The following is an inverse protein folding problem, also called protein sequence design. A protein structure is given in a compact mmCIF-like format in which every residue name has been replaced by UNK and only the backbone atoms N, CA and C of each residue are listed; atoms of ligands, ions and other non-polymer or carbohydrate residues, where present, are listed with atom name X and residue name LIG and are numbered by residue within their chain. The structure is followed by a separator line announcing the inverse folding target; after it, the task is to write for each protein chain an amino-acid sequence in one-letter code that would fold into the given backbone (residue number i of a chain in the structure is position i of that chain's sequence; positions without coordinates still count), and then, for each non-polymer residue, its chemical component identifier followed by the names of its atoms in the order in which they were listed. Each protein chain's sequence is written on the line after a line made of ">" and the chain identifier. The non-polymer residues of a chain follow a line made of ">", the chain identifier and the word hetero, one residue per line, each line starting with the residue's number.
data_IF_920878747488
#
_entry.id   IF_920878747488
#
_cell.length_a   1.000
_cell.length_b   1.000
_cell.length_c   1.000
_cell.angle_alpha   90.00
_cell.angle_beta   90.00
_cell.angle_gamma   90.00
#
_symmetry.space_group_name_H-M   'P 1'
#
loop_
_entity.id
_entity.type
_entity.pdbx_description
1 polymer ?
#
# COMPACT_ATOMS: atom_id res chain seq x y z
N UNK A 1 -17.76 -10.30 -5.38
CA UNK A 1 -16.66 -10.02 -4.53
C UNK A 1 -15.57 -11.08 -5.42
N UNK A 2 -15.74 -12.64 -5.33
CA UNK A 2 -15.20 -13.63 -6.29
C UNK A 2 -15.26 -13.54 -8.00
N UNK A 3 -16.36 -13.07 -8.32
CA UNK A 3 -16.18 -12.49 -9.84
C UNK A 3 -15.26 -11.65 -10.29
N UNK A 4 -15.29 -10.40 -9.40
CA UNK A 4 -14.61 -9.89 -9.76
C UNK A 4 -13.11 -9.77 -9.80
N UNK A 5 -12.46 -10.83 -8.84
CA UNK A 5 -11.17 -11.16 -8.50
C UNK A 5 -11.08 -12.14 -9.48
N UNK A 6 -12.22 -13.14 -9.93
CA UNK A 6 -11.65 -13.80 -11.31
C UNK A 6 -11.60 -13.54 -12.32
N UNK A 7 -12.21 -12.20 -12.89
CA UNK A 7 -12.40 -11.32 -13.84
C UNK A 7 -10.75 -10.54 -14.23
N UNK A 8 -10.33 -9.89 -12.90
CA UNK A 8 -8.86 -9.73 -12.48
C UNK A 8 -7.89 -10.07 -12.79
N UNK A 9 -7.96 -11.20 -12.20
CA UNK A 9 -6.99 -12.35 -12.45
C UNK A 9 -7.20 -12.71 -14.05
N UNK A 10 -8.03 -12.89 -15.02
CA UNK A 10 -7.93 -13.39 -15.89
C UNK A 10 -7.89 -12.27 -16.96
N UNK A 11 -7.63 -10.75 -16.28
CA UNK A 11 -6.91 -9.92 -17.34
C UNK A 11 -5.48 -9.44 -16.98
N UNK A 12 -4.79 -9.74 -15.95
CA UNK A 12 -3.75 -9.60 -15.20
C UNK A 12 -2.91 -10.58 -16.19
N UNK A 13 -3.25 -11.75 -16.06
CA UNK A 13 -2.64 -13.06 -16.73
C UNK A 13 -2.43 -12.84 -18.59
N UNK A 14 -3.93 -12.30 -19.26
CA UNK A 14 -3.00 -11.93 -20.42
C UNK A 14 -2.21 -10.25 -20.41
N UNK A 15 -2.78 -9.43 -19.61
CA UNK A 15 -1.43 -8.49 -19.85
C UNK A 15 -0.36 -8.48 -19.28
N UNK A 16 -0.12 -9.29 -18.60
CA UNK A 16 1.26 -9.45 -18.50
C UNK A 16 2.25 -10.55 -19.25
N UNK A 17 1.18 -11.43 -19.86
CA UNK A 17 1.97 -11.89 -20.67
C UNK A 17 2.69 -11.49 -22.03
N UNK A 18 1.79 -10.82 -22.60
CA UNK A 18 2.25 -9.59 -23.24
C UNK A 18 3.17 -8.50 -23.31
N UNK A 19 2.79 -7.79 -21.86
CA UNK A 19 4.12 -7.06 -21.23
C UNK A 19 4.92 -7.58 -21.57
N UNK A 20 5.47 -8.97 -21.13
CA UNK A 20 6.74 -9.98 -20.94
C UNK A 20 7.62 -9.76 -22.24
N UNK A 21 6.26 -10.51 -23.34
CA UNK A 21 7.14 -10.25 -25.23
C UNK A 21 7.79 -9.01 -25.58
N UNK A 22 7.48 -7.71 -24.79
CA UNK A 22 8.15 -6.50 -25.04
C UNK A 22 9.27 -5.98 -24.09
N UNK A 23 8.80 -6.27 -22.93
CA UNK A 23 9.70 -5.53 -21.67
C UNK A 23 10.27 -7.02 -20.74
N UNK A 24 11.87 -6.77 -20.83
CA UNK A 24 12.39 -7.89 -19.92
C UNK A 24 12.45 -7.48 -18.83
N UNK A 25 12.63 -6.65 -17.99
CA UNK A 25 12.50 -5.92 -16.64
C UNK A 25 11.86 -6.06 -15.43
N UNK A 26 12.18 -6.36 -14.50
CA UNK A 26 10.88 -6.64 -13.38
C UNK A 26 9.32 -5.56 -13.58
N UNK A 27 8.54 -6.78 -13.85
CA UNK A 27 7.12 -6.51 -13.45
C UNK A 27 6.12 -6.57 -11.97
N UNK A 28 5.80 -5.73 -12.13
CA UNK A 28 4.16 -5.69 -10.76
C UNK A 28 2.45 -4.88 -11.07
N UNK A 29 2.22 -5.14 -9.92
CA UNK A 29 1.42 -4.74 -9.77
C UNK A 29 0.27 -4.36 -8.79
N UNK A 30 0.46 -2.69 -8.69
CA UNK A 30 -0.17 -1.88 -7.53
C UNK A 30 -1.44 -2.25 -7.31
N UNK A 31 -1.48 -3.07 -6.23
CA UNK A 31 -2.47 -3.51 -5.50
C UNK A 31 -3.06 -2.91 -4.50
N UNK A 32 -4.51 -3.33 -3.84
CA UNK A 32 -4.72 -2.98 -2.51
C UNK A 32 -5.12 -4.27 -1.77
N UNK A 33 -5.41 -4.61 -0.81
CA UNK A 33 -5.01 -5.60 0.07
C UNK A 33 -6.17 -6.73 -0.43
N UNK A 34 -7.61 -6.11 -1.00
CA UNK A 34 -8.55 -7.38 -1.33
C UNK A 34 -8.84 -7.52 -2.48
N UNK A 35 -7.76 -7.27 -3.61
CA UNK A 35 -7.98 -7.35 -4.80
C UNK A 35 -7.59 -9.21 -5.10
N UNK A 36 -7.13 -9.40 -4.42
CA UNK A 36 -6.85 -11.06 -4.16
C UNK A 36 -5.59 -11.40 -5.14
N UNK A 37 -5.02 -10.64 -5.57
CA UNK A 37 -4.12 -10.45 -6.87
C UNK A 37 -3.02 -12.12 -6.94
N UNK A 38 -2.84 -13.24 -7.86
CA UNK A 38 -2.01 -13.83 -7.92
C UNK A 38 -0.47 -13.20 -8.67
N UNK A 39 0.02 -13.38 -7.18
CA UNK A 39 1.91 -12.99 -7.06
C UNK A 39 2.26 -13.70 -8.00
N UNK A 40 2.61 -14.67 -8.38
CA UNK A 40 3.17 -15.38 -9.19
C UNK A 40 3.82 -15.09 -10.56
N UNK A 41 2.51 -14.05 -11.08
CA UNK A 41 2.21 -13.50 -12.27
C UNK A 41 4.19 -12.45 -12.59
N UNK A 42 4.03 -12.11 -10.98
CA UNK A 42 4.97 -10.38 -10.48
C UNK A 42 6.29 -11.19 -10.07
N UNK A 43 7.27 -10.17 -10.32
CA UNK A 43 8.74 -10.28 -9.51
C UNK A 43 8.58 -9.62 -8.51
N UNK A 44 7.79 -8.90 -8.52
CA UNK A 44 7.52 -7.97 -6.35
C UNK A 44 6.24 -8.07 -6.48
N UNK A 45 6.07 -8.19 -5.18
CA UNK A 45 4.56 -7.81 -4.34
C UNK A 45 4.48 -6.36 -3.98
N UNK A 46 3.51 -5.61 -4.67
CA UNK A 46 3.39 -4.18 -4.46
C UNK A 46 1.61 -3.94 -4.03
N UNK A 47 1.90 -3.21 -2.44
CA UNK A 47 0.91 -2.94 -2.02
C UNK A 47 0.51 -1.49 -1.19
N UNK A 48 -0.82 -0.87 -1.79
CA UNK A 48 -0.98 0.47 -0.90
C UNK A 48 -1.92 -0.18 0.24
N UNK A 49 -0.61 0.34 1.52
CA UNK A 49 -0.96 0.33 3.13
C UNK A 49 -1.40 1.43 3.08
N UNK A 50 -2.41 1.82 3.90
CA UNK A 50 -2.90 2.84 4.80
C UNK A 50 -3.34 2.41 6.09
N UNK A 51 -2.72 2.49 7.10
CA UNK A 51 -3.29 2.62 8.94
C UNK A 51 -3.96 3.66 9.27
N UNK A 52 -5.50 3.13 9.20
CA UNK A 52 -6.33 3.52 10.35
C UNK A 52 -6.49 3.22 11.51
N UNK A 53 -7.07 3.63 12.53
CA UNK A 53 -7.09 3.78 14.48
C UNK A 53 -7.90 1.77 14.28
N UNK A 54 -9.09 1.99 13.11
CA UNK A 54 -9.49 0.75 13.88
C UNK A 54 -8.63 -0.41 13.44
N UNK A 55 -7.26 -0.37 12.47
CA UNK A 55 -6.33 -1.48 12.61
C UNK A 55 -5.33 -0.95 12.95
N UNK A 56 -5.01 -0.30 13.79
CA UNK A 56 -3.57 -0.18 14.28
C UNK A 56 -2.66 -0.97 15.04
N UNK A 57 -3.41 -1.74 15.53
CA UNK A 57 -2.91 -2.88 16.14
C UNK A 57 -2.52 -4.06 15.57
N UNK A 58 -3.22 -3.91 14.55
CA UNK A 58 -2.40 -5.32 14.17
C UNK A 58 -1.69 -5.02 12.55
N UNK A 59 -1.58 -3.92 11.98
CA UNK A 59 -0.97 -3.43 11.07
C UNK A 59 0.46 -3.92 11.28
N UNK A 60 1.23 -3.72 11.94
CA UNK A 60 2.62 -4.31 11.96
C UNK A 60 2.79 -5.80 11.71
N UNK A 61 1.49 -6.77 12.46
CA UNK A 61 1.53 -7.65 12.18
C UNK A 61 0.95 -8.09 10.77
N UNK A 62 0.37 -7.54 9.98
CA UNK A 62 0.31 -7.48 9.13
C UNK A 62 1.15 -7.45 7.71
N UNK A 63 2.01 -6.44 8.16
CA UNK A 63 3.21 -5.90 7.05
C UNK A 63 4.11 -7.11 7.40
N UNK A 64 4.62 -7.88 8.76
CA UNK A 64 5.31 -8.64 8.79
C UNK A 64 5.04 -9.86 8.20
N UNK A 65 3.24 -10.53 8.21
CA UNK A 65 2.94 -11.48 7.45
C UNK A 65 3.06 -11.02 5.76
N UNK A 66 3.05 -10.28 5.55
CA UNK A 66 3.32 -9.88 3.97
C UNK A 66 4.84 -9.83 3.34
N UNK A 67 5.66 -9.94 4.26
CA UNK A 67 7.23 -10.10 4.05
C UNK A 67 7.68 -11.53 4.11
N UNK A 68 7.22 -12.20 5.02
CA UNK A 68 7.28 -13.14 5.41
C UNK A 68 7.28 -14.26 4.22
N UNK A 69 7.15 -13.94 3.25
CA UNK A 69 7.58 -14.51 1.67
C UNK A 69 8.72 -14.68 1.13
N UNK A 70 9.07 -15.53 0.34
CA UNK A 70 10.08 -15.17 -1.02
C UNK A 70 10.00 -14.47 -1.85
N UNK A 71 9.28 -13.64 -1.86
CA UNK A 71 9.26 -12.32 -3.31
C UNK A 71 9.33 -10.92 -2.40
N UNK A 72 10.39 -9.89 -3.08
CA UNK A 72 10.35 -8.75 -2.10
C UNK A 72 9.78 -8.31 -2.43
N UNK A 73 8.97 -6.90 -1.22
CA UNK A 73 7.16 -6.29 -1.00
C UNK A 73 7.58 -5.07 -1.35
N UNK A 74 6.99 -4.12 -2.27
CA UNK A 74 7.02 -2.81 -1.80
C UNK A 74 6.22 -2.13 -1.86
N UNK A 75 5.34 -1.60 -0.73
CA UNK A 75 4.07 -0.34 -0.35
C UNK A 75 4.50 0.45 -1.41
N UNK A 76 3.69 0.47 -2.30
CA UNK A 76 3.40 1.75 -3.75
C UNK A 76 2.43 2.84 -3.12
N UNK A 77 2.16 2.56 -1.63
CA UNK A 77 0.82 3.98 -1.28
C UNK A 77 1.36 3.72 0.09
N UNK A 78 1.44 5.06 0.85
CA UNK A 78 0.36 4.90 2.38
C UNK A 78 0.74 6.73 2.44
N UNK A 79 -0.12 7.22 3.24
CA UNK A 79 -0.27 8.58 3.26
C UNK A 79 -1.56 8.90 3.87
N UNK A 80 -1.68 10.03 4.82
CA UNK A 80 -2.87 10.91 5.34
C UNK A 80 -2.89 11.94 4.44
N UNK A 81 -4.01 12.44 4.94
CA UNK A 81 -4.71 14.39 4.89
C UNK A 81 -3.79 15.10 5.87
N UNK A 82 -3.98 16.64 5.83
CA UNK A 82 -2.96 17.25 6.58
C UNK A 82 -3.91 18.10 7.77
N UNK A 83 -4.89 17.94 8.80
CA UNK A 83 -5.86 17.67 9.51
C UNK A 83 -5.41 16.89 10.54
N UNK A 84 -6.33 17.61 11.75
CA UNK A 84 -5.69 17.08 13.55
C UNK A 84 -6.87 15.72 13.22
N UNK A 85 -6.05 14.72 13.40
CA UNK A 85 -6.75 13.51 13.39
C UNK A 85 -7.28 12.49 11.88
N UNK A 86 -6.50 13.13 10.62
CA UNK A 86 -6.73 12.42 9.56
C UNK A 86 -6.03 11.11 9.54
N UNK A 87 -4.87 11.12 10.34
CA UNK A 87 -3.99 9.82 10.15
C UNK A 87 -5.24 8.52 11.14
N UNK A 88 -6.09 9.04 11.83
CA UNK A 88 -7.29 7.87 12.51
C UNK A 88 -7.68 7.17 11.24
N UNK A 89 -8.72 8.09 10.63
CA UNK A 89 -9.18 7.93 9.02
C UNK A 89 -8.32 7.51 7.97
N UNK A 90 -7.06 7.58 7.78
CA UNK A 90 -6.31 7.85 6.93
C UNK A 90 -6.92 7.63 5.53
N UNK A 91 -7.22 6.32 5.29
CA UNK A 91 -7.91 5.77 4.28
C UNK A 91 -9.18 6.61 3.30
N UNK A 92 -9.90 7.58 4.73
CA UNK A 92 -11.10 8.14 3.88
C UNK A 92 -10.20 9.75 4.35
N UNK A 93 -9.38 10.13 4.52
CA UNK A 93 -8.93 11.01 5.03
C UNK A 93 -9.14 11.94 4.25
N UNK A 94 -9.33 12.21 2.69
CA UNK A 94 -9.52 13.07 1.34
C UNK A 94 -11.33 13.42 1.51
N UNK A 95 -12.08 12.67 2.22
CA UNK A 95 -13.56 12.43 1.83
C UNK A 95 -14.09 13.85 2.81
N UNK A 96 -13.15 14.99 2.94
CA UNK A 96 -13.59 16.06 3.44
C UNK A 96 -13.86 17.02 2.56
N UNK A 97 -13.65 17.14 1.16
CA UNK A 97 -14.08 17.90 0.39
C UNK A 97 -15.06 17.66 -0.45
N UNK A 98 -16.25 18.28 -0.65
CA UNK A 98 -17.83 18.52 -1.41
C UNK A 98 -17.08 18.70 -3.14
N UNK A 99 -17.83 17.83 -3.66
CA UNK A 99 -17.41 17.84 -5.21
C UNK A 99 -18.78 18.45 -5.95
N UNK A 100 -18.15 19.09 -6.89
CA UNK A 100 -19.63 19.25 -7.99
C UNK A 100 -19.95 18.31 -8.49
N UNK A 101 -21.29 17.99 -8.40
CA UNK A 101 -22.18 17.28 -9.14
C UNK A 101 -21.72 16.84 -10.71
N UNK A 102 -21.65 18.02 -10.88
CA UNK A 102 -21.51 18.13 -12.81
C UNK A 102 -19.82 17.49 -13.39
N UNK A 103 -19.26 18.78 -12.51
CA UNK A 103 -18.05 18.95 -13.22
C UNK A 103 -16.85 17.96 -12.64
N UNK A 104 -17.64 17.51 -11.31
CA UNK A 104 -16.74 16.83 -10.61
C UNK A 104 -15.05 17.42 -10.03
N UNK A 105 -15.35 18.74 -9.73
CA UNK A 105 -13.96 19.74 -9.35
C UNK A 105 -14.48 19.58 -8.04
N UNK A 106 -13.54 20.11 -7.14
CA UNK A 106 -13.10 20.28 -5.18
C UNK A 106 -13.65 21.61 -5.34
N UNK A 107 -14.76 21.87 -4.69
CA UNK A 107 -15.62 22.69 -4.46
C UNK A 107 -15.09 23.79 -3.10
N UNK A 108 -15.17 22.50 -1.72
CA UNK A 108 -14.77 23.12 -0.73
C UNK A 108 -14.50 22.10 0.16
N UNK A 109 -13.78 22.31 1.35
CA UNK A 109 -14.23 21.60 2.94
C UNK A 109 -15.82 21.40 3.10
N UNK A 110 -15.98 19.91 3.54
CA UNK A 110 -17.78 20.09 4.47
C UNK A 110 -17.65 20.20 5.85
N UNK A 111 -16.41 20.88 6.14
CA UNK A 111 -16.22 21.28 7.74
C UNK A 111 -14.77 22.34 7.78
N UNK A 112 -15.02 23.36 9.30
CA UNK A 112 -13.63 23.53 9.46
C UNK A 112 -12.30 22.93 10.07
N UNK A 113 -11.75 22.54 9.15
CA UNK A 113 -10.45 22.02 9.84
C UNK A 113 -9.33 22.35 10.13
N UNK A 114 -8.60 21.77 11.75
CA UNK A 114 -7.36 22.35 11.95
C UNK A 114 -6.43 21.75 11.58
N UNK A 115 -5.37 22.75 10.59
CA UNK A 115 -4.12 21.62 10.01
C UNK A 115 -3.21 21.27 11.24
N UNK A 116 -2.39 20.26 11.15
CA UNK A 116 -1.43 19.30 11.27
C UNK A 116 -0.86 18.47 10.71
N UNK A 117 0.32 19.52 10.38
CA UNK A 117 1.72 19.15 9.75
C UNK A 117 2.63 17.95 10.43
N UNK A 118 2.66 18.48 12.02
CA UNK A 118 3.28 17.53 12.90
C UNK A 118 2.56 15.94 12.54
N UNK A 119 1.13 15.84 12.85
CA UNK A 119 0.89 14.85 12.88
C UNK A 119 0.61 14.07 11.53
N UNK A 120 0.44 14.61 10.67
CA UNK A 120 1.22 13.65 9.66
C UNK A 120 2.53 13.55 8.93
N UNK A 121 3.42 14.56 9.84
CA UNK A 121 4.78 13.74 9.78
C UNK A 121 4.78 12.44 10.89
N UNK A 122 4.20 12.88 11.54
CA UNK A 122 4.11 12.00 12.97
C UNK A 122 3.73 10.47 12.24
N UNK A 123 2.61 10.44 11.66
CA UNK A 123 1.79 9.20 10.59
C UNK A 123 3.09 8.80 9.77
N UNK A 124 3.60 9.31 9.16
CA UNK A 124 4.95 8.80 7.91
C UNK A 124 5.43 8.51 8.87
N UNK A 125 6.46 8.63 9.79
CA UNK A 125 7.77 8.50 10.55
C UNK A 125 6.87 7.08 10.93
N UNK A 126 6.16 6.57 11.83
CA UNK A 126 5.27 5.61 12.06
C UNK A 126 5.69 4.21 11.11
N UNK A 127 5.35 4.98 10.04
CA UNK A 127 4.76 3.88 9.04
C UNK A 127 6.26 3.28 8.36
N UNK A 128 7.07 4.34 8.10
CA UNK A 128 8.39 3.89 7.35
C UNK A 128 9.12 3.16 8.52
N UNK A 129 9.15 3.66 10.28
CA UNK A 129 10.36 2.99 10.68
C UNK A 129 9.29 0.93 11.25
N UNK A 130 7.83 0.90 10.81
CA UNK A 130 6.74 -0.02 10.98
C UNK A 130 7.63 -0.89 9.59
N UNK A 131 7.64 -0.52 8.28
CA UNK A 131 7.87 -0.86 6.84
C UNK A 131 9.89 -1.60 7.03
N UNK A 132 10.84 -0.15 7.61
CA UNK A 132 11.84 -0.61 7.87
C UNK A 132 12.29 -1.91 9.02
N UNK A 133 11.43 -1.82 10.00
CA UNK A 133 11.97 -2.52 10.13
C UNK A 133 11.11 -4.30 10.42
N UNK A 134 10.22 -4.31 9.70
CA UNK A 134 9.63 -5.67 9.60
C UNK A 134 10.46 -6.10 8.25
N UNK A 135 11.23 -5.49 7.32
CA UNK A 135 11.88 -5.49 6.03
C UNK A 135 11.19 -5.24 4.80
N UNK A 136 10.81 -4.41 4.70
CA UNK A 136 10.27 -4.56 3.19
C UNK A 136 10.90 -3.50 2.41
N UNK A 137 11.54 -3.89 1.29
CA UNK A 137 12.11 -3.58 0.54
C UNK A 137 12.54 -1.98 -0.48
N UNK A 138 11.07 -1.62 -0.18
CA UNK A 138 10.87 -0.23 -0.55
C UNK A 138 9.55 0.13 -0.08
N UNK A 139 9.26 1.35 0.12
CA UNK A 139 8.01 2.37 0.35
C UNK A 139 7.76 3.85 -0.42
N UNK A 140 6.74 3.89 -0.78
CA UNK A 140 6.50 4.90 -1.61
C UNK A 140 5.02 5.88 -0.94
N UNK A 141 5.25 7.13 -0.49
CA UNK A 141 4.65 7.89 0.08
C UNK A 141 3.80 8.48 -1.35
N UNK A 142 2.70 8.07 -0.41
CA UNK A 142 1.10 8.05 -1.78
C UNK A 142 1.28 10.40 -2.14
N UNK A 143 1.72 10.48 -2.98
CA UNK A 143 1.53 11.87 -3.99
C UNK A 143 2.20 12.65 -3.02
N UNK A 144 3.20 13.41 -3.95
CA UNK A 144 3.82 14.54 -3.83
C UNK A 144 3.01 15.84 -3.61
N UNK A 145 2.70 15.86 -4.46
CA UNK A 145 1.63 17.08 -4.69
C UNK A 145 0.55 16.97 -4.98
N UNK A 146 -0.50 17.68 -4.65
CA UNK A 146 -1.53 18.03 -5.79
C UNK A 146 -2.20 19.07 -5.74
N UNK A 147 -1.94 19.46 -6.83
CA UNK A 147 -2.04 21.09 -7.80
C UNK A 147 -3.36 21.43 -7.61
N UNK A 148 -4.64 20.53 -7.64
CA UNK A 148 -5.87 20.89 -7.56
C UNK A 148 -6.88 20.78 -6.20
N UNK A 149 -5.80 20.49 -5.29
CA UNK A 149 -6.01 21.08 -4.10
C UNK A 149 -5.21 22.88 -3.28
N UNK A 150 -6.11 23.49 -3.82
CA UNK A 150 -4.62 24.57 -3.52
C UNK A 150 -4.39 24.80 -2.54
N UNK A 151 -3.43 25.54 -1.74
CA UNK A 151 -3.36 25.79 -0.07
C UNK A 151 -4.20 27.62 -0.61
N UNK A 152 -4.79 27.79 0.29
CA UNK A 152 -5.75 28.96 0.21
C UNK A 152 -5.87 29.38 2.00
N UNK A 153 -4.67 29.90 2.97
CA UNK A 153 -4.47 30.34 4.04
C UNK A 153 -5.09 31.23 4.72
N UNK A 154 -5.26 32.69 3.40
CA UNK A 154 -5.59 33.68 4.13
C UNK A 154 -7.28 34.27 4.15
N UNK A 155 -7.95 33.44 3.85
CA UNK A 155 -9.43 32.83 3.64
C UNK A 155 -10.42 32.53 4.36
N UNK A 156 -11.75 32.18 4.07
CA UNK A 156 -12.37 30.93 4.58
C UNK A 156 -11.63 29.74 4.66
N UNK A 157 -11.84 29.14 5.89
CA UNK A 157 -10.94 28.02 6.15
C UNK A 157 -11.21 26.75 5.50
N UNK A 158 -12.51 26.72 4.79
CA UNK A 158 -13.52 25.63 3.66
C UNK A 158 -12.69 25.73 2.90
N UNK A 159 -12.26 27.17 2.45
CA UNK A 159 -11.79 26.72 1.25
C UNK A 159 -9.77 26.71 0.76
N UNK A 160 -9.44 26.04 1.81
CA UNK A 160 -8.04 25.48 1.81
C UNK A 160 -8.17 24.25 1.93
N UNK A 161 -8.18 23.69 0.28
CA UNK A 161 -8.21 22.74 -0.21
C UNK A 161 -6.95 22.03 0.37
N UNK A 162 -5.70 22.21 0.10
CA UNK A 162 -4.33 21.67 0.49
C UNK A 162 -4.72 20.71 2.04
N UNK A 163 -5.60 21.22 3.09
CA UNK A 163 -5.86 20.37 4.08
C UNK A 163 -6.34 19.04 3.95
N UNK A 164 -7.11 18.36 2.58
CA UNK A 164 -7.26 17.49 2.11
C UNK A 164 -6.79 16.80 1.35
N UNK A 165 -5.42 17.10 1.05
CA UNK A 165 -4.20 17.22 -0.10
C UNK A 165 -3.21 15.57 1.32
N UNK A 166 -2.82 14.49 0.97
CA UNK A 166 -1.64 13.58 1.56
C UNK A 166 -0.58 13.67 1.04
N UNK A 167 -0.05 14.94 0.00
CA UNK A 167 1.15 15.39 -0.53
C UNK A 167 1.58 16.15 0.62
N UNK A 168 2.82 16.11 0.67
CA UNK A 168 4.27 16.53 1.92
C UNK A 168 4.29 17.97 1.23
N UNK A 169 3.85 18.58 -0.37
CA UNK A 169 4.24 19.66 -0.31
C UNK A 169 3.14 20.91 -0.70
N UNK A 170 2.81 22.05 -0.36
CA UNK A 170 1.80 22.99 -0.31
C UNK A 170 1.84 23.12 -1.72
N UNK A 171 0.67 23.07 -2.10
CA UNK A 171 0.37 23.91 -3.42
C UNK A 171 0.03 25.27 -3.68
N UNK A 172 0.79 26.41 -3.81
CA UNK A 172 -0.37 27.71 -4.39
C UNK A 172 -0.84 28.01 -5.26
N UNK A 173 -1.67 28.79 -5.56
CA UNK A 173 -2.32 29.56 -6.57
C UNK A 173 -1.56 30.33 -7.72
N UNK A 174 -0.60 30.75 -6.81
CA UNK A 174 0.21 32.16 -7.24
C UNK A 174 1.11 31.77 -8.16
N UNK A 175 0.30 32.65 -9.43
CA UNK A 175 1.27 32.64 -10.80
C UNK A 175 2.95 32.82 -10.38
N UNK A 176 3.54 31.62 -11.39
CA UNK A 176 4.95 31.47 -11.50
C UNK A 176 5.73 32.67 -10.82
N UNK A 177 6.51 32.66 -9.74
CA UNK A 177 7.04 33.91 -9.18
C UNK A 177 7.99 34.40 -10.44
N UNK A 178 7.46 35.53 -11.07
CA UNK A 178 8.05 36.20 -12.44
C UNK A 178 9.81 36.45 -12.16
N UNK A 179 10.06 35.27 -13.04
CA UNK A 179 11.92 35.50 -12.80
C UNK A 179 11.89 36.72 -13.00
N UNK A 180 12.95 36.93 -11.85
CA UNK A 180 13.68 38.18 -11.83
C UNK A 180 14.54 38.56 -12.64
N UNK A 181 14.99 39.55 -13.65
CA UNK A 181 15.21 39.58 -14.57
C UNK A 181 16.69 40.34 -13.97
N UNK A 182 17.68 39.49 -13.59
CA UNK A 182 18.78 39.81 -13.15
C UNK A 182 19.90 38.75 -12.64
N UNK A 183 19.55 37.88 -12.25
CA UNK A 183 20.67 36.56 -11.98
C UNK A 183 21.23 36.36 -12.96
N UNK A 184 22.92 36.57 -13.33
CA UNK A 184 23.92 35.67 -14.46
C UNK A 184 24.06 34.52 -14.15
N UNK A 185 23.00 33.16 -14.82
CA UNK A 185 23.68 32.25 -14.17
C UNK A 185 22.92 30.94 -14.69
N UNK A 186 22.17 31.08 -16.01
CA UNK A 186 21.83 29.31 -17.11
C UNK A 186 22.47 29.91 -18.19
N UNK A 187 23.38 29.41 -18.43
CA UNK A 187 23.57 28.63 -19.64
C UNK A 187 23.43 27.40 -19.68
N UNK A 188 22.55 27.01 -20.78
CA UNK A 188 21.92 25.61 -21.03
C UNK A 188 23.39 25.20 -21.30
N UNK A 189 23.40 23.78 -20.69
CA UNK A 189 24.44 22.88 -21.26
C UNK A 189 23.90 22.29 -22.20
N UNK A 190 24.46 22.91 -23.52
CA UNK A 190 24.28 21.52 -24.56
C UNK A 190 24.67 19.90 -24.26
N UNK A 191 23.80 19.19 -24.99
CA UNK A 191 23.87 17.91 -24.67
C UNK A 191 25.17 17.71 -25.57
N UNK A 192 26.27 16.47 -24.71
CA UNK A 192 27.29 16.32 -25.68
C UNK A 192 27.13 14.75 -25.99
N UNK A 193 27.51 14.13 -27.10
CA UNK A 193 27.38 13.24 -27.60
C UNK A 193 27.34 11.86 -26.92
N UNK A 194 26.52 10.88 -27.00
CA UNK A 194 26.94 9.27 -26.09
C UNK A 194 28.09 8.72 -26.42
N UNK A 195 28.36 8.69 -25.16
CA UNK A 195 29.62 7.14 -25.03
C UNK A 195 28.81 5.67 -25.30
N UNK A 196 29.40 5.23 -25.89
CA UNK A 196 29.68 3.91 -26.05
C UNK A 196 30.48 2.93 -24.66
N UNK A 197 29.97 1.97 -24.05
CA UNK A 197 30.52 0.66 -23.77
C UNK A 197 31.57 1.27 -22.94
N UNK A 198 31.46 1.25 -21.29
CA UNK A 198 31.79 0.97 -20.47
C UNK A 198 31.59 0.04 -19.29
N UNK A 199 31.54 -1.15 -19.03
CA UNK A 199 31.18 -2.23 -18.18
C UNK A 199 31.66 -1.61 -16.60
N UNK A 200 30.75 -1.05 -15.33
CA UNK A 200 31.11 -1.15 -14.27
C UNK A 200 30.65 -2.52 -13.54
N UNK A 201 32.06 -3.04 -13.19
CA UNK A 201 31.56 -4.10 -11.76
C UNK A 201 30.57 -3.64 -11.00
N UNK A 202 29.76 -4.31 -10.36
CA UNK A 202 29.01 -3.88 -8.80
C UNK A 202 29.72 -5.58 -8.27
N UNK A 203 30.89 -5.18 -7.26
CA UNK A 203 30.87 -5.96 -6.08
C UNK A 203 30.05 -6.41 -5.49
N UNK A 204 29.74 -7.83 -5.00
CA UNK A 204 28.69 -8.14 -4.05
C UNK A 204 29.47 -7.74 -2.50
N UNK A 205 28.11 -7.24 -2.24
CA UNK A 205 28.89 -6.74 -0.80
C UNK A 205 27.78 -8.29 0.46
N UNK A 206 28.40 -8.75 0.83
CA UNK A 206 28.03 -9.68 2.24
C UNK A 206 27.09 -10.84 2.13
N UNK A 207 27.66 -11.99 2.45
CA UNK A 207 26.82 -13.18 2.95
C UNK A 207 26.64 -12.80 4.64
N UNK A 208 25.30 -12.21 4.69
CA UNK A 208 24.39 -12.47 6.11
C UNK A 208 24.76 -14.06 6.19
N UNK A 209 25.83 -14.70 6.89
CA UNK A 209 25.06 -15.92 7.50
C UNK A 209 24.04 -16.16 8.14
N UNK A 210 22.93 -16.48 7.78
CA UNK A 210 22.27 -17.04 8.69
C UNK A 210 22.35 -18.48 10.00
N UNK A 211 23.47 -18.10 11.30
CA UNK A 211 23.40 -18.94 12.15
C UNK A 211 22.02 -19.59 12.15
N UNK A 212 21.59 -21.16 12.05
CA UNK A 212 20.46 -21.86 12.78
C UNK A 212 21.33 -21.84 13.91
N UNK A 213 20.24 -21.43 14.73
CA UNK A 213 20.26 -21.46 16.29
C UNK A 213 19.36 -22.82 16.48
N UNK A 214 19.79 -24.54 16.21
CA UNK A 214 19.06 -25.42 16.92
C UNK A 214 18.91 -25.33 18.44
N UNK A 215 17.36 -25.13 18.56
CA UNK A 215 16.91 -25.76 20.62
C UNK A 215 15.54 -25.78 19.89
N UNK A 216 14.63 -26.50 20.53
CA UNK A 216 14.43 -27.65 21.32
C UNK A 216 13.05 -28.17 21.42
N UNK A 217 13.34 -29.72 21.24
CA UNK A 217 11.72 -30.48 21.47
C UNK A 217 11.38 -29.47 22.63
N UNK A 218 9.77 -29.69 22.39
CA UNK A 218 8.75 -29.51 23.71
C UNK A 218 8.23 -31.02 23.44
N UNK A 219 8.25 -31.78 24.10
CA UNK A 219 7.51 -33.07 24.22
C UNK A 219 6.38 -33.39 24.70
N UNK A 220 5.19 -33.58 24.08
CA UNK A 220 4.24 -35.00 24.69
C UNK A 220 2.80 -34.47 24.65
N UNK A 221 1.75 -34.72 24.26
CA UNK A 221 0.53 -35.03 24.26
C UNK A 221 -0.14 -36.09 23.13
N UNK A 222 -0.45 -36.65 23.74
CA UNK A 222 -0.95 -37.87 22.32
C UNK A 222 -2.29 -37.80 21.34
N UNK A 223 -2.13 -38.29 20.66
CA UNK A 223 -2.90 -38.46 19.47
C UNK A 223 -3.77 -39.33 19.64
N UNK A 224 -5.02 -39.18 19.44
CA UNK A 224 -6.28 -40.40 19.62
C UNK A 224 -6.94 -40.14 18.71
N UNK A 225 -6.69 -41.34 17.35
CA UNK A 225 -8.07 -41.91 16.73
C UNK A 225 -7.12 -43.20 16.09
N UNK A 226 -7.46 -44.23 16.26
CA UNK A 226 -8.88 -44.47 15.40
C UNK A 226 -9.45 -45.75 15.86
N UNK A 227 -10.49 -45.78 15.58
CA UNK A 227 -11.33 -47.19 14.95
C UNK A 227 -12.68 -46.89 14.54
N UNK A 228 -12.65 -47.23 12.51
CA UNK A 228 -14.11 -47.43 12.60
C UNK A 228 -14.37 -49.22 12.54
N UNK A 229 -15.57 -49.21 12.65
CA UNK A 229 -15.94 -50.97 12.57
C UNK A 229 -17.73 -50.59 12.90
N UNK A 230 -18.44 -50.14 11.74
CA UNK A 230 -19.53 -51.24 11.37
C UNK A 230 -20.76 -51.46 12.01
N UNK A 231 -21.87 -50.94 11.37
CA UNK A 231 -23.29 -51.29 11.88
C UNK A 231 -23.67 -52.99 11.52
N UNK A 232 -24.40 -53.63 11.73
CA UNK A 232 -25.75 -54.48 11.19
C UNK A 232 -26.99 -53.99 11.65
N UNK A 233 -27.86 -54.08 9.84
CA UNK A 233 -29.40 -54.58 10.00
C UNK A 233 -29.46 -55.40 10.82
N UNK A 234 -30.53 -56.10 11.17
CA UNK A 234 -31.44 -56.69 10.63
C UNK A 234 -32.61 -57.20 11.79
N UNK A 235 -33.90 -56.91 11.57
CA UNK A 235 -35.31 -57.41 11.72
C UNK A 235 -36.04 -56.90 12.91
N UNK A 236 -37.06 -56.38 13.45
CA UNK A 236 -38.48 -56.59 13.88
C UNK A 236 -39.20 -57.85 13.93
N UNK A 237 -39.79 -58.66 14.79
CA UNK A 237 -40.90 -57.99 15.40
C UNK A 237 -41.65 -58.25 16.51
N UNK A 238 -42.12 -57.81 17.36
CA UNK A 238 -43.64 -57.94 17.58
C UNK A 238 -44.62 -56.90 18.16
N UNK A 239 -45.68 -56.23 18.46
CA UNK A 239 -46.65 -56.14 19.10
C UNK A 239 -46.62 -56.29 20.59
N UNK A 240 -46.85 -55.29 21.38
CA UNK A 240 -47.74 -55.56 22.63
C UNK A 240 -48.92 -54.10 22.79
N UNK A 241 -50.06 -54.08 22.83
CA UNK A 241 -51.08 -53.07 23.35
C UNK A 241 -51.47 -53.10 24.69
N UNK A 242 -50.89 -51.92 25.46
CA UNK A 242 -51.99 -51.48 26.99
C UNK A 242 -51.41 -50.19 26.94
N UNK A 243 -51.65 -49.28 27.75
CA UNK A 243 -53.56 -48.82 27.72
C UNK A 243 -53.48 -47.46 27.51
#
# INVERSE_FOLDING_TARGET
>A
MAEISDRLGRFLRSTVAAVRERFHGKVTYAAIPFEGVDWDLFDVVTLELIRSAEVADQFRDGVRRLVDQPKPVAVTGFGTATWRGAGDVAPRSMEIIEYDATSGTPQRLNGVYERDEDGQAAYLRELLDIFDSEGVDSAFVHLFALPSLPHRPDGDPRYDLDLASPGSSRCSTAAPATRTPGCPGSRRPRSPPSPSTTRASLRPTGTAERTRSARRAVPGMPDTAPHRRRSPATRSPTMRRAS
#
